data_IF_148511209847
#
_entry.id   IF_148511209847
#
_cell.length_a   1.000
_cell.length_b   1.000
_cell.length_c   1.000
_cell.angle_alpha   90.00
_cell.angle_beta   90.00
_cell.angle_gamma   90.00
#
_symmetry.space_group_name_H-M   'P 1'
#
loop_
_entity.id
_entity.type
_entity.pdbx_description
1 polymer ?
#
# COMPACT_ATOMS: atom_id res chain seq x y z
N UNK A 1 -9.70 1.06 -13.30
CA UNK A 1 -8.37 0.18 -13.39
C UNK A 1 -7.41 0.68 -14.58
N UNK A 2 -7.67 1.27 -15.15
CA UNK A 2 -6.02 1.90 -16.03
C UNK A 2 -5.36 2.83 -15.07
N UNK A 3 -5.95 3.47 -14.34
CA UNK A 3 -4.83 4.50 -13.41
C UNK A 3 -4.43 3.78 -12.20
N UNK A 4 -5.07 3.08 -11.46
CA UNK A 4 -5.02 2.18 -10.35
C UNK A 4 -3.45 1.34 -10.75
N UNK A 5 -3.07 0.67 -12.18
CA UNK A 5 -2.39 0.15 -12.47
C UNK A 5 -0.80 1.00 -12.46
N UNK A 6 -0.94 2.04 -12.48
CA UNK A 6 0.50 2.84 -13.10
C UNK A 6 0.37 3.66 -11.23
N UNK A 7 1.61 3.47 -10.89
CA UNK A 7 1.62 3.71 -9.26
C UNK A 7 2.32 5.30 -9.50
N UNK A 8 2.04 6.07 -10.51
CA UNK A 8 2.51 7.66 -10.77
C UNK A 8 1.46 8.32 -10.55
N UNK A 9 0.48 7.86 -11.54
CA UNK A 9 -0.92 7.71 -11.89
C UNK A 9 -1.74 7.94 -10.38
N UNK A 10 -1.39 6.45 -9.96
CA UNK A 10 -2.16 6.69 -8.38
C UNK A 10 -1.75 7.44 -7.51
N UNK A 11 -0.40 7.94 -7.35
CA UNK A 11 0.33 9.10 -6.55
C UNK A 11 -0.08 10.64 -6.56
N UNK A 12 -0.46 10.78 -8.41
CA UNK A 12 -1.28 11.80 -8.62
C UNK A 12 -2.88 11.82 -8.07
N UNK A 13 -3.60 10.61 -8.45
CA UNK A 13 -4.53 10.91 -8.04
C UNK A 13 -4.99 11.30 -6.31
N UNK A 14 -4.02 10.35 -5.31
CA UNK A 14 -4.06 10.69 -4.11
C UNK A 14 -3.98 11.90 -3.94
N UNK A 15 -3.01 12.94 -4.36
CA UNK A 15 -2.09 14.06 -4.08
C UNK A 15 -3.55 14.75 -4.10
N UNK A 16 -4.06 14.60 -5.26
CA UNK A 16 -5.22 15.78 -5.91
C UNK A 16 -6.24 15.69 -4.48
N UNK A 17 -6.81 14.36 -4.37
CA UNK A 17 -7.60 14.29 -3.58
C UNK A 17 -7.22 14.06 -2.03
N UNK A 18 -6.09 14.35 -1.60
CA UNK A 18 -5.92 14.82 0.06
C UNK A 18 -5.98 12.92 0.89
N UNK A 19 -5.10 12.13 -0.03
CA UNK A 19 -5.17 10.81 0.50
C UNK A 19 -4.22 11.04 1.16
N UNK A 20 -3.93 10.38 2.38
CA UNK A 20 -2.52 10.15 2.91
C UNK A 20 -1.57 9.11 2.00
N UNK A 21 -0.32 9.50 1.38
CA UNK A 21 0.59 8.51 0.84
C UNK A 21 1.99 9.17 0.89
N UNK A 22 2.83 8.24 0.87
CA UNK A 22 4.58 8.68 0.86
C UNK A 22 4.48 9.59 0.22
N UNK A 23 5.67 10.19 0.53
CA UNK A 23 6.05 11.69 -0.12
C UNK A 23 6.76 10.89 -1.38
N UNK A 24 6.58 11.55 -2.65
CA UNK A 24 7.72 11.22 -4.04
C UNK A 24 7.49 12.03 -4.88
N UNK A 25 8.38 11.98 -5.52
CA UNK A 25 9.34 12.78 -6.58
C UNK A 25 9.45 12.03 -8.00
N UNK A 26 9.40 12.54 -9.23
CA UNK A 26 10.03 11.71 -10.70
C UNK A 26 11.35 12.57 -10.63
N UNK A 27 11.91 13.57 -9.48
CA UNK A 27 12.80 14.30 -10.08
C UNK A 27 14.03 12.94 -8.73
N UNK A 28 15.50 12.76 -9.79
CA UNK A 28 16.62 12.36 -9.14
C UNK A 28 17.08 13.21 -8.11
N UNK A 29 17.52 14.50 -8.48
CA UNK A 29 17.80 15.56 -7.10
C UNK A 29 17.32 15.90 -5.94
N UNK A 30 15.68 15.56 -5.79
CA UNK A 30 14.84 15.59 -4.86
C UNK A 30 15.12 14.22 -4.28
N UNK A 31 15.42 13.16 -4.76
CA UNK A 31 15.43 11.69 -4.32
C UNK A 31 16.88 11.81 -3.59
N UNK A 32 17.68 12.26 -4.14
CA UNK A 32 19.48 12.71 -3.98
C UNK A 32 19.28 13.43 -2.29
N UNK A 33 19.19 14.61 -2.29
CA UNK A 33 18.32 15.23 -1.16
C UNK A 33 17.99 14.42 -0.35
N UNK A 34 16.79 13.77 -0.39
CA UNK A 34 15.81 12.89 0.66
C UNK A 34 17.30 12.05 1.61
N UNK A 35 17.94 11.17 0.50
CA UNK A 35 19.00 10.33 0.92
C UNK A 35 20.11 11.02 1.46
N UNK A 36 20.23 11.91 1.03
CA UNK A 36 21.48 12.93 1.89
C UNK A 36 20.93 13.29 3.32
N UNK A 37 19.64 13.87 3.50
CA UNK A 37 18.80 13.65 4.68
C UNK A 37 18.85 13.02 5.26
N UNK A 38 19.36 11.51 5.63
CA UNK A 38 19.55 10.66 6.01
C UNK A 38 18.01 9.58 5.67
N UNK A 39 16.94 10.04 4.92
CA UNK A 39 15.53 9.37 4.55
C UNK A 39 16.21 8.11 3.26
N UNK A 40 15.25 7.14 4.11
CA UNK A 40 15.68 5.52 3.12
C UNK A 40 14.38 6.07 1.63
N UNK A 41 15.01 5.90 1.18
CA UNK A 41 14.45 5.97 -0.79
C UNK A 41 14.09 4.41 -0.99
N UNK A 42 12.93 4.47 -2.02
CA UNK A 42 12.75 3.28 -2.69
C UNK A 42 12.21 3.68 -4.25
N UNK A 43 13.52 4.01 -5.18
CA UNK A 43 13.83 3.77 -6.35
C UNK A 43 12.69 2.88 -7.27
N UNK A 44 11.80 2.85 -7.51
CA UNK A 44 10.66 2.52 -8.21
C UNK A 44 11.22 2.38 -10.09
N UNK A 45 12.11 1.32 -10.31
CA UNK A 45 12.33 1.39 -11.69
C UNK A 45 11.20 0.57 -12.60
N UNK A 46 10.01 0.33 -12.58
CA UNK A 46 8.91 -0.46 -12.64
C UNK A 46 7.65 0.21 -12.22
N UNK A 47 6.83 0.89 -13.11
CA UNK A 47 5.65 1.83 -12.28
C UNK A 47 4.22 0.53 -12.51
N UNK A 48 4.93 -0.15 -13.16
CA UNK A 48 3.79 -1.40 -13.25
C UNK A 48 4.00 -2.49 -12.96
N UNK A 49 4.45 -2.92 -11.37
CA UNK A 49 4.79 -3.72 -11.31
C UNK A 49 4.10 -4.33 -9.81
N UNK A 50 4.06 -5.85 -9.61
CA UNK A 50 3.44 -5.82 -8.48
C UNK A 50 4.50 -6.79 -7.27
N UNK A 51 3.64 -6.84 -5.79
CA UNK A 51 4.89 -7.66 -4.84
C UNK A 51 6.31 -7.05 -4.61
N UNK A 52 6.21 -5.82 -4.55
CA UNK A 52 7.63 -5.38 -4.62
C UNK A 52 8.56 -5.16 -5.91
N UNK A 53 8.53 -6.20 -7.15
CA UNK A 53 8.96 -6.08 -7.84
C UNK A 53 9.66 -4.38 -8.46
N UNK A 54 10.77 -4.65 -9.12
CA UNK A 54 11.61 -3.25 -9.40
C UNK A 54 12.09 -2.04 -9.01
N UNK A 55 11.79 -2.23 -6.58
CA UNK A 55 12.20 -1.90 -6.05
C UNK A 55 13.77 -2.23 -5.75
N UNK A 56 14.64 -0.43 -5.85
CA UNK A 56 15.87 -0.52 -5.11
C UNK A 56 15.92 0.41 -4.13
N UNK A 57 16.13 0.16 -3.11
CA UNK A 57 16.28 0.71 -1.92
C UNK A 57 17.67 1.39 -1.83
N UNK A 58 17.30 2.58 -1.33
CA UNK A 58 18.61 3.67 -1.30
C UNK A 58 18.47 4.12 -0.07
N UNK A 59 19.90 3.98 0.74
CA UNK A 59 19.65 4.31 1.98
C UNK A 59 21.49 5.71 2.17
N UNK A 60 21.65 6.13 0.78
CA UNK A 60 23.01 6.78 0.48
C UNK A 60 23.24 7.01 -0.90
N UNK A 61 23.75 7.95 -1.41
CA UNK A 61 23.76 8.59 -2.65
C UNK A 61 24.29 7.75 -3.20
N UNK A 62 25.26 6.26 -2.70
CA UNK A 62 25.72 6.02 -3.53
C UNK A 62 24.67 4.56 -3.88
N UNK A 63 24.03 4.41 -3.42
CA UNK A 63 22.45 3.16 -3.68
C UNK A 63 21.64 3.77 -4.44
N UNK A 64 21.69 5.28 -4.73
CA UNK A 64 20.19 6.02 -5.48
C UNK A 64 20.70 5.26 -7.25
N UNK A 65 19.77 4.63 -7.33
CA UNK A 65 19.93 4.50 -8.59
C UNK A 65 18.64 5.43 -9.46
N UNK A 66 19.21 5.47 -10.97
CA UNK A 66 17.75 6.29 -11.94
C UNK A 66 16.74 5.41 -11.87
N UNK A 67 15.18 6.27 -11.86
CA UNK A 67 14.19 5.44 -11.90
C UNK A 67 13.03 6.40 -11.87
N UNK A 68 11.89 5.96 -12.84
CA UNK A 68 10.90 6.65 -13.22
C UNK A 68 10.18 6.93 -12.11
N UNK A 69 10.52 6.63 -10.87
CA UNK A 69 9.34 7.23 -9.37
C UNK A 69 10.80 7.18 -8.28
N UNK A 70 10.42 7.60 -7.51
CA UNK A 70 10.79 7.91 -6.13
C UNK A 70 10.13 7.63 -5.17
N UNK A 71 9.89 7.29 -3.62
CA UNK A 71 9.16 7.34 -2.77
C UNK A 71 10.35 7.36 -1.78
N UNK A 72 9.82 7.95 -0.60
CA UNK A 72 10.49 8.06 0.64
C UNK A 72 9.72 6.93 1.77
N UNK A 73 10.09 6.20 2.16
CA UNK A 73 10.30 4.65 2.86
C UNK A 73 9.24 5.71 4.00
N UNK A 74 8.02 5.27 4.63
CA UNK A 74 7.72 5.38 6.14
C UNK A 74 7.90 3.82 6.59
N UNK A 75 8.35 4.98 8.00
CA UNK A 75 8.79 3.53 9.10
C UNK A 75 7.31 3.31 9.42
N UNK A 76 7.24 2.05 9.05
CA UNK A 76 6.12 1.09 9.28
C UNK A 76 5.66 0.63 10.98
N UNK A 77 5.27 0.71 12.00
CA UNK A 77 4.82 -0.76 12.59
C UNK A 77 3.94 -1.28 12.54
N UNK A 78 2.75 -1.41 11.68
CA UNK A 78 1.95 -2.27 10.97
C UNK A 78 1.86 -1.89 9.86
N UNK A 79 1.59 -2.65 8.73
CA UNK A 79 0.86 -3.01 7.49
C UNK A 79 -0.24 -3.97 7.08
N UNK A 80 -1.30 -3.35 6.88
CA UNK A 80 -2.66 -3.66 6.45
C UNK A 80 -3.10 -4.15 4.86
N UNK A 81 -4.21 -5.00 4.50
CA UNK A 81 -4.52 -4.71 3.31
C UNK A 81 -6.51 -4.78 3.83
N UNK A 82 -6.79 -3.47 3.11
CA UNK A 82 -8.09 -2.96 3.14
C UNK A 82 -8.95 -3.32 2.26
N UNK A 83 -9.84 -4.10 2.55
CA UNK A 83 -10.58 -4.40 1.56
C UNK A 83 -12.32 -2.86 1.63
N UNK A 84 -12.41 -2.53 0.11
CA UNK A 84 -13.39 -1.68 0.24
C UNK A 84 -14.46 -2.30 -1.21
N UNK A 85 -15.47 -1.95 -0.43
CA UNK A 85 -16.66 -2.10 -1.59
C UNK A 85 -17.54 -1.28 -1.46
N UNK A 86 -18.37 -0.31 -2.60
CA UNK A 86 -19.19 0.59 -2.20
C UNK A 86 -18.89 1.31 -1.32
N UNK A 87 -17.85 2.53 -0.75
CA UNK A 87 -17.44 3.03 -0.21
C UNK A 87 -17.91 2.62 1.62
N UNK A 88 -17.90 1.13 1.49
CA UNK A 88 -17.60 0.42 2.56
C UNK A 88 -16.34 -0.56 2.99
N UNK A 89 -16.18 -0.76 4.18
CA UNK A 89 -14.91 -1.60 4.13
C UNK A 89 -15.73 -2.66 4.23
N UNK A 90 -15.19 -4.08 3.44
CA UNK A 90 -15.90 -5.78 4.31
C UNK A 90 -14.80 -6.30 4.65
N UNK A 91 -13.15 -6.48 4.50
CA UNK A 91 -12.60 -7.15 5.27
C UNK A 91 -10.96 -6.04 5.65
N UNK A 92 -10.17 -6.39 6.47
CA UNK A 92 -9.44 -5.58 6.85
C UNK A 92 -8.17 -6.97 6.98
N UNK A 93 -6.95 -7.17 6.65
CA UNK A 93 -6.39 -7.67 7.01
C UNK A 93 -5.05 -7.12 7.29
N UNK A 94 -4.13 -7.78 8.74
CA UNK A 94 -2.41 -7.08 9.07
C UNK A 94 -1.65 -8.30 8.25
N UNK A 95 -0.77 -7.25 7.72
CA UNK A 95 0.84 -8.33 7.81
C UNK A 95 1.58 -8.47 9.00
N UNK A 96 1.63 -10.02 9.17
CA UNK A 96 2.29 -10.16 10.75
C UNK A 96 3.14 -11.41 9.55
N UNK A 97 4.53 -11.36 10.35
CA UNK A 97 5.65 -12.15 10.21
C UNK A 97 5.04 -13.64 10.27
N UNK A 98 5.24 -14.63 9.36
CA UNK A 98 4.99 -16.14 9.53
C UNK A 98 5.83 -16.72 11.03
N UNK A 99 5.30 -18.00 11.41
CA UNK A 99 6.06 -18.63 12.30
C UNK A 99 7.14 -19.04 11.71
N UNK A 100 7.32 -19.33 10.44
CA UNK A 100 8.68 -19.94 10.00
C UNK A 100 9.48 -19.02 9.21
N UNK A 101 9.36 -17.90 9.29
CA UNK A 101 10.05 -17.03 8.57
C UNK A 101 11.14 -16.50 9.71
N UNK A 102 12.22 -17.29 9.15
CA UNK A 102 13.53 -17.13 10.19
C UNK A 102 14.07 -15.95 9.35
N UNK A 103 14.00 -15.06 8.34
CA UNK A 103 14.70 -14.23 8.02
C UNK A 103 13.83 -13.38 7.06
N UNK A 104 13.22 -12.28 8.00
CA UNK A 104 11.88 -11.37 7.47
C UNK A 104 12.57 -10.47 7.19
N UNK A 105 12.13 -10.01 5.72
CA UNK A 105 12.90 -8.75 4.96
C UNK A 105 11.67 -7.49 5.63
N UNK A 106 11.68 -6.68 6.39
CA UNK A 106 10.59 -5.52 7.38
C UNK A 106 10.83 -4.24 6.68
N UNK A 107 11.72 -3.81 5.75
CA UNK A 107 11.04 -3.17 4.46
C UNK A 107 10.33 -3.31 3.28
N UNK A 108 10.43 -4.58 2.52
CA UNK A 108 8.99 -4.80 1.70
C UNK A 108 8.77 -6.20 2.21
N UNK A 109 7.76 -6.04 2.77
CA UNK A 109 6.76 -7.19 3.67
C UNK A 109 5.95 -8.10 2.70
N UNK A 110 6.06 -9.01 1.96
CA UNK A 110 5.53 -9.69 1.33
C UNK A 110 5.34 -11.24 1.43
N UNK A 111 4.84 -12.17 0.65
CA UNK A 111 4.87 -13.57 1.11
C UNK A 111 6.34 -14.52 1.04
N UNK A 112 6.79 -13.98 0.19
CA UNK A 112 8.41 -14.58 -0.56
C UNK A 112 9.51 -13.86 0.57
N UNK A 113 9.26 -13.11 1.63
CA UNK A 113 9.75 -12.13 2.83
C UNK A 113 9.18 -12.55 3.93
N UNK A 114 8.24 -13.56 3.97
CA UNK A 114 7.78 -14.37 5.22
C UNK A 114 6.97 -13.52 5.70
N UNK A 115 5.90 -12.62 5.13
CA UNK A 115 5.15 -12.18 5.69
C UNK A 115 3.45 -12.81 5.39
N UNK A 116 2.58 -13.13 6.10
CA UNK A 116 1.18 -13.66 5.77
C UNK A 116 0.05 -12.73 6.43
N UNK A 117 -0.81 -12.83 5.71
CA UNK A 117 -2.31 -11.76 6.21
C UNK A 117 -3.32 -12.63 7.00
N UNK A 118 -3.36 -11.96 7.88
CA UNK A 118 -3.65 -11.99 9.47
C UNK A 118 -4.85 -11.37 9.81
N UNK A 119 -6.21 -11.92 10.08
CA UNK A 119 -7.49 -11.30 10.30
C UNK A 119 -7.88 -11.45 12.00
N UNK A 120 -7.32 -11.81 12.81
CA UNK A 120 -7.55 -12.19 13.97
C UNK A 120 -6.79 -11.02 15.03
N UNK A 121 -7.40 -10.61 15.73
CA UNK A 121 -6.86 -9.43 16.70
C UNK A 121 -6.13 -8.53 16.18
N UNK A 122 -6.64 -7.74 15.22
CA UNK A 122 -6.28 -6.63 14.40
C UNK A 122 -6.91 -5.14 15.67
N UNK A 123 -5.83 -4.78 16.51
CA UNK A 123 -5.85 -3.39 16.64
C UNK A 123 -5.50 -2.01 15.36
N UNK A 124 -6.81 -1.64 14.93
CA UNK A 124 -6.80 -0.60 13.84
C UNK A 124 -6.80 0.41 14.42
N UNK A 125 -5.75 1.43 13.44
CA UNK A 125 -5.75 2.83 13.49
C UNK A 125 -6.84 3.42 13.02
N UNK A 126 -7.09 4.41 13.68
CA UNK A 126 -8.28 5.68 14.13
C UNK A 126 -8.73 6.08 12.38
N UNK A 127 -7.74 6.47 11.63
CA UNK A 127 -7.52 7.10 10.17
C UNK A 127 -7.89 5.93 9.12
N UNK A 128 -7.59 4.15 9.80
CA UNK A 128 -7.44 3.46 8.53
C UNK A 128 -8.80 3.50 7.20
N UNK A 129 -9.45 2.63 7.98
CA UNK A 129 -10.85 3.11 7.29
C UNK A 129 -11.02 4.41 6.62
N UNK A 130 -11.28 5.44 6.95
CA UNK A 130 -11.60 6.45 6.01
C UNK A 130 -10.50 6.79 4.93
N UNK A 131 -9.03 6.94 5.36
CA UNK A 131 -7.75 6.65 3.96
C UNK A 131 -8.39 5.63 3.32
N UNK A 132 -8.44 4.55 3.24
CA UNK A 132 -8.64 3.41 2.52
C UNK A 132 -9.71 3.94 1.67
N UNK A 133 -10.79 4.04 1.99
CA UNK A 133 -12.35 4.42 1.24
C UNK A 133 -11.91 5.80 0.93
N UNK A 134 -10.88 6.59 0.83
CA UNK A 134 -11.25 7.51 0.20
C UNK A 134 -9.99 7.37 -0.55
N UNK A 135 -8.90 6.42 -0.87
CA UNK A 135 -8.40 6.02 -1.49
C UNK A 135 -8.67 5.38 -3.04
N UNK A 136 -9.56 4.16 -2.85
CA UNK A 136 -10.65 3.63 -3.43
C UNK A 136 -11.36 4.85 -4.67
N UNK A 137 -11.90 5.40 -3.72
CA UNK A 137 -12.99 6.39 -4.09
C UNK A 137 -12.43 7.96 -4.99
N UNK A 138 -10.99 7.75 -4.64
CA UNK A 138 -9.79 9.03 -5.52
C UNK A 138 -9.92 8.06 -7.15
N UNK A 139 -9.68 6.86 -7.04
CA UNK A 139 -9.21 6.18 -8.45
C UNK A 139 -10.75 6.12 -9.23
N UNK A 140 -11.92 6.60 -8.83
CA UNK A 140 -12.82 6.52 -9.61
C UNK A 140 -13.21 4.89 -9.39
N UNK A 141 -13.08 3.92 -8.16
CA UNK A 141 -13.24 2.98 -7.98
C UNK A 141 -14.97 2.35 -7.10
N UNK A 142 -15.17 1.71 -7.36
CA UNK A 142 -16.31 0.69 -6.80
C UNK A 142 -15.74 -0.07 -5.44
N UNK A 143 -14.85 -0.88 -6.09
CA UNK A 143 -14.18 -2.14 -5.29
C UNK A 143 -12.77 -1.70 -5.09
N UNK A 144 -12.02 -2.46 -4.43
CA UNK A 144 -10.18 -2.81 -4.32
C UNK A 144 -9.85 -3.47 -3.05
N UNK A 145 -8.55 -3.27 -3.02
CA UNK A 145 -8.07 -3.59 -1.91
C UNK A 145 -6.22 -2.76 -1.69
N UNK A 146 -6.79 -2.11 -0.49
CA UNK A 146 -5.93 -0.81 -0.25
C UNK A 146 -4.55 -1.53 0.12
N UNK A 147 -3.97 -1.41 -0.23
CA UNK A 147 -2.29 -1.91 1.05
C UNK A 147 -1.75 -0.48 1.55
N UNK A 148 -1.70 -0.63 2.81
CA UNK A 148 -1.73 0.59 3.50
C UNK A 148 -0.31 0.11 4.91
N UNK A 149 -0.07 1.28 5.08
CA UNK A 149 1.18 1.23 6.17
C UNK A 149 0.87 2.15 7.69
N UNK A 150 0.99 1.89 8.45
CA UNK A 150 0.54 2.65 9.63
C UNK A 150 2.01 3.32 10.26
N UNK A 151 1.81 4.30 10.23
CA UNK A 151 2.95 4.98 11.05
C UNK A 151 2.67 5.45 12.57
N UNK A 152 3.29 4.41 13.74
CA UNK A 152 2.93 5.08 15.17
C UNK A 152 3.43 6.43 15.63
N UNK A 153 4.51 6.74 15.57
CA UNK A 153 5.50 8.35 15.92
C UNK A 153 4.69 9.24 15.02
N UNK A 154 3.51 9.23 14.00
CA UNK A 154 2.96 10.22 13.41
C UNK A 154 1.11 9.49 13.50
N UNK A 155 1.19 8.65 14.05
CA UNK A 155 -0.11 7.84 14.57
C UNK A 155 -0.65 8.12 13.14
N UNK A 156 -0.35 8.17 12.03
CA UNK A 156 -1.22 7.98 10.52
C UNK A 156 -1.36 7.00 9.82
N UNK A 157 -1.98 6.36 9.05
CA UNK A 157 -1.96 5.35 7.91
C UNK A 157 -2.36 6.80 6.43
N UNK A 158 -1.47 5.85 5.85
CA UNK A 158 -0.87 6.09 4.33
C UNK A 158 -0.83 4.67 3.57
N UNK A 159 -1.90 4.96 2.20
CA UNK A 159 -2.34 4.35 1.58
C UNK A 159 -0.66 4.39 0.34
N UNK A 160 -0.20 3.25 -0.07
CA UNK A 160 0.84 2.56 -0.99
C UNK A 160 0.07 2.10 -2.21
N UNK A 161 -0.90 1.42 -2.56
CA UNK A 161 -1.12 1.00 -3.51
C UNK A 161 -3.06 0.89 -3.48
N UNK A 162 -3.94 0.53 -4.53
CA UNK A 162 -5.21 0.02 -4.63
C UNK A 162 -5.17 -1.11 -5.62
N UNK A 163 -5.40 -2.51 -4.95
CA UNK A 163 -5.30 -3.46 -6.06
C UNK A 163 -6.99 -3.77 -6.79
N UNK A 164 -7.04 -3.75 -8.01
CA UNK A 164 -8.36 -3.92 -8.66
C UNK A 164 -8.58 -5.35 -9.07
N UNK A 165 -7.68 -6.41 -8.50
CA UNK A 165 -7.96 -7.85 -8.62
C UNK A 165 -7.42 -8.22 -7.32
N UNK A 166 -7.85 -8.32 -6.00
CA UNK A 166 -7.14 -8.36 -4.84
C UNK A 166 -7.12 -10.15 -4.45
N UNK A 167 -6.74 -11.15 -5.50
CA UNK A 167 -7.10 -12.47 -5.18
C UNK A 167 -8.55 -13.05 -4.75
N UNK A 168 -9.53 -13.11 -5.38
CA UNK A 168 -10.65 -14.12 -4.34
C UNK A 168 -10.89 -15.32 -4.30
N UNK A 169 -9.99 -15.73 -3.22
CA UNK A 169 -9.56 -16.72 -2.50
C UNK A 169 -10.20 -16.84 -1.63
N UNK A 170 -10.88 -18.36 -0.99
CA UNK A 170 -11.16 -18.37 0.65
C UNK A 170 -12.03 -17.73 1.00
N UNK A 171 -12.00 -16.86 2.23
CA UNK A 171 -12.52 -15.74 3.10
C UNK A 171 -12.78 -14.37 1.98
N UNK A 172 -11.68 -14.36 1.47
CA UNK A 172 -11.86 -12.57 -0.10
C UNK A 172 -13.01 -12.93 -0.53
N UNK A 173 -13.02 -13.98 -1.06
CA UNK A 173 -14.13 -14.44 -2.10
C UNK A 173 -15.02 -14.41 -1.53
N UNK A 174 -15.69 -15.67 0.00
CA UNK A 174 -16.82 -15.32 0.36
C UNK A 174 -17.23 -13.88 0.87
N UNK A 175 -16.41 -13.09 1.15
CA UNK A 175 -16.70 -11.56 2.11
C UNK A 175 -17.13 -11.05 0.78
N UNK A 176 -16.25 -10.52 -0.54
CA UNK A 176 -17.00 -10.09 -1.63
C UNK A 176 -18.43 -10.98 -2.50
N UNK A 177 -18.69 -11.77 -1.68
CA UNK A 177 -19.89 -12.70 -2.72
C UNK A 177 -20.79 -12.02 -1.53
N UNK A 178 -20.74 -11.93 -0.24
CA UNK A 178 -21.62 -11.55 0.89
C UNK A 178 -22.36 -9.95 0.25
N UNK A 179 -21.01 -9.35 -0.02
CA UNK A 179 -20.92 -7.85 -0.37
C UNK A 179 -21.68 -7.42 -1.28
N UNK A 180 -21.78 -8.37 -2.28
CA UNK A 180 -22.52 -8.13 -4.12
C UNK A 180 -23.57 -8.48 -3.75
N UNK A 181 -24.04 -9.81 -3.36
CA UNK A 181 -24.91 -10.48 -3.05
C UNK A 181 -26.48 -9.63 -2.20
N UNK A 182 -25.86 -8.58 -0.72
CA UNK A 182 -26.28 -7.63 -0.08
C UNK A 182 -26.70 -6.44 -1.11
N UNK A 183 -25.68 -5.72 -1.88
CA UNK A 183 -25.93 -4.62 -2.92
C UNK A 183 -27.40 -5.11 -4.16
N UNK A 184 -26.90 -5.98 -4.57
CA UNK A 184 -28.00 -7.02 -5.79
C UNK A 184 -29.60 -6.95 -4.94
N UNK A 185 -29.84 -7.55 -3.87
CA UNK A 185 -30.87 -7.43 -3.03
C UNK A 185 -31.40 -6.69 -2.42
N UNK A 186 -31.04 -5.46 -1.83
CA UNK A 186 -31.30 -4.23 -1.11
C UNK A 186 -31.63 -2.74 -2.18
#
# INVERSE_FOLDING_TARGET
VAIASDKIKTLECFKLNEVNHPEWTLNYNDALNWVTAGHVVFCRTLTRAHSGRGIVIARSAQELVHAPLYTKYIKKKKEFRVHVFNNQIIDIQEKRRGFDAHEADFLIRNHANGFVFCRDDIIEPTDLRTTAIQAVASLGLDFGAVDMVWNEHYNKSYALEVNTAPGLEGTTLETYSKAIIKEAYE
#
